data_IF_331137140896
#
_entry.id   IF_331137140896
#
_cell.length_a   1.000
_cell.length_b   1.000
_cell.length_c   1.000
_cell.angle_alpha   90.00
_cell.angle_beta   90.00
_cell.angle_gamma   90.00
#
_symmetry.space_group_name_H-M   'P 1'
#
loop_
_entity.id
_entity.type
_entity.pdbx_description
1 polymer ?
#
# COMPACT_ATOMS: atom_id res chain seq x y z
N UNK A 1 -6.04 -22.42 -2.27
CA UNK A 1 -6.21 -22.15 -3.71
C UNK A 1 -7.06 -22.72 -4.75
N UNK A 2 -7.02 -24.25 -5.25
CA UNK A 2 -7.91 -25.10 -5.80
C UNK A 2 -9.07 -24.95 -5.34
N UNK A 3 -9.66 -25.04 -3.95
CA UNK A 3 -11.26 -24.64 -3.86
C UNK A 3 -12.03 -23.55 -3.77
N UNK A 4 -10.83 -22.64 -3.87
CA UNK A 4 -11.23 -20.84 -4.62
C UNK A 4 -11.48 -20.86 -5.83
N UNK A 5 -10.70 -21.75 -6.46
CA UNK A 5 -10.34 -21.67 -7.91
C UNK A 5 -12.36 -22.51 -8.37
N UNK A 6 -12.68 -23.28 -7.81
CA UNK A 6 -13.75 -24.15 -8.30
C UNK A 6 -14.85 -23.04 -7.86
N UNK A 7 -14.82 -22.72 -6.79
CA UNK A 7 -15.71 -21.77 -6.34
C UNK A 7 -15.69 -20.51 -7.03
N UNK A 8 -14.86 -19.85 -7.17
CA UNK A 8 -15.06 -18.55 -8.55
C UNK A 8 -15.47 -18.96 -9.62
N UNK A 9 -14.66 -20.32 -10.15
CA UNK A 9 -15.75 -20.32 -11.33
C UNK A 9 -17.26 -20.76 -11.80
N UNK A 10 -17.35 -21.24 -10.28
CA UNK A 10 -19.18 -21.36 -10.52
C UNK A 10 -19.68 -19.85 -10.17
N UNK A 11 -19.04 -19.70 -9.09
CA UNK A 11 -20.21 -18.51 -8.95
C UNK A 11 -20.14 -16.82 -9.77
N UNK A 12 -18.71 -16.91 -10.28
CA UNK A 12 -18.55 -15.58 -10.63
C UNK A 12 -19.04 -16.08 -12.70
N UNK A 13 -19.71 -14.77 -12.84
CA UNK A 13 -20.09 -14.60 -14.47
C UNK A 13 -19.82 -12.86 -13.97
N UNK A 14 -19.84 -12.71 -15.72
CA UNK A 14 -19.79 -11.25 -16.35
C UNK A 14 -21.25 -10.52 -16.53
N UNK A 15 -21.15 -9.47 -16.06
CA UNK A 15 -22.18 -8.74 -15.84
C UNK A 15 -23.26 -8.85 -16.77
N UNK A 16 -22.57 -9.40 -18.17
CA UNK A 16 -23.21 -9.19 -19.78
C UNK A 16 -23.86 -11.08 -19.77
N UNK A 17 -23.40 -11.65 -18.64
CA UNK A 17 -23.81 -13.61 -18.80
C UNK A 17 -24.81 -13.85 -17.45
N UNK A 18 -24.60 -12.80 -16.40
CA UNK A 18 -24.90 -13.07 -15.11
C UNK A 18 -26.04 -13.64 -14.96
N UNK A 19 -26.57 -14.85 -14.15
CA UNK A 19 -27.96 -15.71 -14.38
C UNK A 19 -29.57 -14.59 -14.34
N UNK A 20 -28.53 -13.44 -12.42
CA UNK A 20 -29.28 -13.37 -11.75
C UNK A 20 -29.52 -12.07 -11.61
N UNK A 21 -28.89 -10.86 -12.53
CA UNK A 21 -28.66 -9.85 -13.04
C UNK A 21 -30.77 -9.56 -13.42
N UNK A 22 -31.59 -8.45 -13.43
CA UNK A 22 -32.59 -7.84 -13.86
C UNK A 22 -31.83 -7.18 -15.08
N UNK A 23 -32.50 -6.70 -16.24
CA UNK A 23 -32.47 -6.12 -16.93
C UNK A 23 -31.87 -4.54 -16.82
N UNK A 24 -32.33 -4.23 -15.97
CA UNK A 24 -32.50 -2.93 -15.62
C UNK A 24 -30.91 -2.40 -14.96
N UNK A 25 -30.92 -3.61 -13.92
CA UNK A 25 -29.81 -3.29 -12.98
C UNK A 25 -28.34 -3.86 -13.98
N UNK A 26 -28.48 -4.26 -15.25
CA UNK A 26 -27.03 -5.07 -16.19
C UNK A 26 -27.17 -3.88 -17.36
N UNK A 27 -28.30 -3.20 -17.42
CA UNK A 27 -28.45 -1.85 -18.47
C UNK A 27 -27.97 -0.85 -17.66
N UNK A 28 -28.18 -0.28 -16.23
CA UNK A 28 -27.27 0.27 -15.54
C UNK A 28 -25.82 -0.55 -15.15
N UNK A 29 -25.88 -1.05 -14.80
CA UNK A 29 -24.31 -1.54 -15.01
C UNK A 29 -23.08 -1.23 -16.30
N UNK A 30 -23.42 -1.69 -17.12
CA UNK A 30 -23.64 -1.59 -18.61
C UNK A 30 -22.73 0.01 -19.12
N UNK A 31 -23.84 0.83 -18.69
CA UNK A 31 -23.91 1.98 -19.51
C UNK A 31 -23.25 2.80 -18.52
N UNK A 32 -22.84 2.54 -17.19
CA UNK A 32 -21.77 3.03 -15.82
C UNK A 32 -20.27 2.33 -16.62
N UNK A 33 -19.89 1.81 -17.66
CA UNK A 33 -19.31 1.36 -18.17
C UNK A 33 -18.14 2.40 -19.30
N UNK A 34 -19.42 2.93 -20.04
CA UNK A 34 -19.30 4.70 -20.60
C UNK A 34 -18.86 3.97 -22.19
N UNK A 35 -19.00 4.40 -23.00
CA UNK A 35 -18.16 4.02 -24.40
C UNK A 35 -16.78 4.59 -24.53
N UNK A 36 -16.80 5.49 -23.42
CA UNK A 36 -15.41 5.91 -23.21
C UNK A 36 -14.17 4.73 -23.12
N UNK A 37 -15.07 3.99 -21.92
CA UNK A 37 -13.75 3.15 -21.39
C UNK A 37 -13.90 1.93 -22.52
N UNK A 38 -14.43 1.58 -22.81
CA UNK A 38 -14.65 0.36 -24.15
C UNK A 38 -13.96 1.04 -25.62
N UNK A 39 -13.73 2.73 -25.21
CA UNK A 39 -12.68 2.96 -26.77
C UNK A 39 -11.46 3.03 -25.92
N UNK A 40 -11.43 3.78 -24.63
CA UNK A 40 -10.03 3.39 -24.23
C UNK A 40 -9.85 1.87 -24.04
N UNK A 41 -10.26 0.44 -23.28
CA UNK A 41 -9.95 -1.10 -23.43
C UNK A 41 -9.18 -1.21 -24.56
N UNK A 42 -9.30 -0.62 -25.68
CA UNK A 42 -8.75 -1.04 -27.28
C UNK A 42 -7.84 -0.64 -27.62
N UNK A 43 -7.17 0.75 -27.30
CA UNK A 43 -5.76 1.16 -26.99
C UNK A 43 -5.06 0.54 -26.53
N UNK A 44 -3.37 0.37 -27.14
CA UNK A 44 -2.65 -0.22 -26.86
C UNK A 44 -2.05 0.06 -25.11
N UNK A 45 -1.81 -0.48 -24.67
CA UNK A 45 -1.42 -0.49 -23.49
C UNK A 45 0.30 0.01 -23.50
N UNK A 46 0.80 1.29 -22.40
CA UNK A 46 1.97 1.39 -22.33
C UNK A 46 3.02 0.82 -22.14
N UNK A 47 3.76 0.22 -23.39
CA UNK A 47 4.90 -0.21 -23.11
C UNK A 47 6.14 -0.41 -22.00
N UNK A 48 6.37 -1.45 -21.27
CA UNK A 48 7.49 -1.26 -20.38
C UNK A 48 8.68 0.00 -20.19
N UNK A 49 9.46 0.25 -21.33
CA UNK A 49 9.98 1.14 -21.67
C UNK A 49 9.61 2.06 -21.56
N UNK A 50 8.74 2.61 -22.10
CA UNK A 50 7.66 4.00 -21.52
C UNK A 50 7.49 4.05 -20.42
N UNK A 51 6.83 3.08 -19.82
CA UNK A 51 6.04 3.10 -18.17
C UNK A 51 7.64 3.80 -17.38
N UNK A 52 8.95 2.96 -17.42
CA UNK A 52 9.90 3.46 -16.69
C UNK A 52 10.74 4.59 -17.27
N UNK A 53 10.08 5.26 -17.73
CA UNK A 53 10.66 6.69 -18.09
C UNK A 53 9.82 7.67 -17.34
N UNK A 54 8.91 7.16 -17.14
CA UNK A 54 7.70 7.74 -16.32
C UNK A 54 8.09 8.27 -15.02
N UNK A 55 8.20 9.61 -14.20
CA UNK A 55 8.90 9.66 -12.79
C UNK A 55 7.64 9.20 -11.78
N UNK A 56 6.08 9.08 -12.41
CA UNK A 56 5.03 8.71 -11.74
C UNK A 56 5.28 7.49 -11.38
N UNK A 57 5.79 6.74 -12.26
CA UNK A 57 6.16 4.89 -12.35
C UNK A 57 7.38 4.76 -11.17
N UNK A 58 8.19 5.37 -11.18
CA UNK A 58 9.14 5.83 -10.18
C UNK A 58 8.97 6.08 -8.85
N UNK A 59 7.73 6.52 -8.75
CA UNK A 59 6.97 7.56 -7.40
C UNK A 59 6.24 5.64 -6.44
N UNK A 60 5.66 5.56 -7.74
CA UNK A 60 4.88 4.02 -6.86
C UNK A 60 6.00 3.20 -6.49
N UNK A 61 6.65 3.05 -7.21
CA UNK A 61 7.85 1.80 -7.26
C UNK A 61 8.48 1.89 -6.24
N UNK A 62 9.25 2.77 -5.90
CA UNK A 62 10.34 3.31 -4.47
C UNK A 62 9.52 3.68 -3.44
N UNK A 63 8.19 3.85 -3.67
CA UNK A 63 7.45 3.99 -2.34
C UNK A 63 7.01 2.92 -2.06
N UNK A 64 6.64 1.75 -2.58
CA UNK A 64 5.84 0.11 -2.06
C UNK A 64 7.66 -0.44 -1.53
N UNK A 65 8.61 -0.13 -2.77
CA UNK A 65 10.00 -0.96 -2.59
C UNK A 65 10.51 -0.24 -0.70
N UNK A 66 10.58 0.64 -0.44
CA UNK A 66 10.73 1.18 0.68
C UNK A 66 9.99 0.89 1.93
N UNK A 67 8.26 1.07 1.98
CA UNK A 67 7.35 0.53 2.78
C UNK A 67 7.17 -1.12 3.14
N UNK A 68 6.43 -2.07 2.59
CA UNK A 68 6.68 -2.93 2.26
C UNK A 68 7.68 -3.74 3.11
N UNK A 69 8.67 -4.05 3.03
CA UNK A 69 9.79 -4.84 4.32
C UNK A 69 9.03 -4.31 5.63
N UNK A 70 8.79 -3.07 6.10
CA UNK A 70 8.34 -2.95 7.00
C UNK A 70 7.20 -3.51 7.66
N UNK A 71 5.97 -3.63 6.86
CA UNK A 71 4.93 -5.00 7.08
C UNK A 71 5.68 -6.33 7.02
N UNK A 72 6.20 -7.12 6.63
CA UNK A 72 7.12 -8.27 6.86
C UNK A 72 8.11 -7.98 7.97
N UNK A 73 8.50 -7.18 8.18
CA UNK A 73 9.26 -7.05 9.78
C UNK A 73 8.67 -7.08 10.80
N UNK A 74 7.00 -6.27 10.86
CA UNK A 74 6.27 -6.29 11.77
C UNK A 74 5.18 -8.24 12.13
N UNK A 75 5.44 -8.03 10.59
CA UNK A 75 4.62 -9.98 10.45
C UNK A 75 5.26 -10.81 10.95
N UNK A 76 6.44 -10.70 11.03
CA UNK A 76 7.49 -12.18 10.94
C UNK A 76 8.55 -11.80 12.30
N UNK A 77 8.58 -10.33 12.74
CA UNK A 77 9.79 -10.59 13.58
C UNK A 77 8.87 -9.75 14.69
N UNK A 78 7.87 -9.21 14.52
CA UNK A 78 7.22 -8.35 16.21
C UNK A 78 7.27 -9.21 17.52
N UNK A 79 6.70 -10.48 16.99
CA UNK A 79 6.37 -11.78 18.09
C UNK A 79 7.77 -11.65 18.64
N UNK A 80 9.11 -12.06 18.14
CA UNK A 80 10.27 -12.63 18.29
C UNK A 80 10.83 -10.63 19.03
N UNK A 81 10.78 -10.35 18.70
CA UNK A 81 11.10 -8.53 19.28
C UNK A 81 10.80 -8.76 20.86
N UNK A 82 9.36 -8.76 20.82
CA UNK A 82 8.42 -8.82 22.30
C UNK A 82 9.33 -10.12 23.18
N UNK A 83 9.67 -11.26 22.78
CA UNK A 83 10.04 -12.08 23.50
C UNK A 83 11.63 -11.81 23.79
N UNK A 84 12.51 -11.27 22.67
CA UNK A 84 13.45 -10.58 23.03
C UNK A 84 13.67 -9.52 24.30
N UNK A 85 12.91 -8.52 24.49
CA UNK A 85 12.34 -7.80 25.68
C UNK A 85 11.83 -8.33 26.81
N UNK A 86 11.80 -9.92 27.01
CA UNK A 86 11.68 -11.03 28.35
C UNK A 86 10.16 -11.06 28.64
N UNK A 87 9.28 -10.56 27.52
CA UNK A 87 8.15 -10.62 27.78
C UNK A 87 7.40 -12.10 27.07
N UNK A 88 6.37 -12.85 28.03
CA UNK A 88 5.74 -14.30 27.65
C UNK A 88 5.08 -14.39 26.15
N UNK A 89 5.34 -15.82 25.77
CA UNK A 89 4.80 -15.66 24.72
C UNK A 89 3.53 -15.50 23.83
N UNK A 90 2.77 -16.11 24.97
CA UNK A 90 1.33 -15.95 25.03
C UNK A 90 0.80 -14.06 25.32
N UNK A 91 1.40 -13.23 26.06
CA UNK A 91 1.25 -12.09 26.02
C UNK A 91 1.76 -11.46 24.93
N UNK A 92 2.92 -11.96 24.38
CA UNK A 92 3.31 -11.52 22.41
C UNK A 92 2.45 -11.51 21.92
N UNK A 93 1.79 -13.03 21.85
CA UNK A 93 0.54 -13.49 21.13
C UNK A 93 -0.52 -11.95 20.81
N UNK A 94 -0.85 -11.87 21.87
CA UNK A 94 -1.94 -10.63 22.36
C UNK A 94 -1.77 -9.53 21.89
N UNK A 95 -0.41 -9.36 22.19
CA UNK A 95 0.01 -7.62 21.58
C UNK A 95 0.47 -7.61 19.74
N UNK A 96 0.54 -8.98 19.19
CA UNK A 96 0.56 -9.17 18.07
C UNK A 96 -0.66 -8.26 17.22
N UNK A 97 -2.02 -9.21 17.53
CA UNK A 97 -3.25 -9.55 17.11
C UNK A 97 -3.60 -7.73 17.17
N UNK A 98 -2.65 -7.06 17.90
CA UNK A 98 -3.32 -5.81 18.41
C UNK A 98 -2.76 -4.83 16.66
N UNK A 99 -1.62 -4.79 16.81
CA UNK A 99 -0.74 -5.11 15.19
C UNK A 99 -2.23 -5.23 14.04
N UNK A 100 -2.39 -6.28 14.09
CA UNK A 100 -3.32 -6.80 12.70
C UNK A 100 -4.57 -5.70 13.07
N UNK A 101 -5.31 -5.44 14.25
CA UNK A 101 -6.69 -4.74 14.05
C UNK A 101 -6.71 -2.85 13.83
N UNK A 102 -5.14 -2.90 14.37
CA UNK A 102 -4.45 -1.40 13.69
C UNK A 102 -4.12 -1.39 12.20
N UNK A 103 -4.27 -2.64 11.68
CA UNK A 103 -3.97 -2.47 9.90
C UNK A 103 -4.79 -2.48 9.58
N UNK A 104 -6.06 -3.27 9.97
CA UNK A 104 -7.35 -3.19 9.32
C UNK A 104 -7.90 -1.55 9.47
N UNK A 105 -7.73 -0.88 10.29
CA UNK A 105 -8.28 0.16 10.65
C UNK A 105 -7.34 1.69 9.85
N UNK A 106 -6.35 1.39 9.85
CA UNK A 106 -5.73 1.82 8.81
C UNK A 106 -5.72 1.83 7.10
N UNK A 107 -5.99 0.48 6.54
CA UNK A 107 -6.60 0.24 5.63
C UNK A 107 -7.85 1.05 5.07
N UNK A 108 -9.14 1.03 6.18
CA UNK A 108 -10.15 1.82 6.53
C UNK A 108 -9.85 3.20 6.27
N UNK A 109 -8.98 3.94 7.17
CA UNK A 109 -9.10 5.35 7.44
C UNK A 109 -7.73 5.64 5.71
N UNK A 110 -6.80 5.43 4.97
CA UNK A 110 -6.45 5.45 3.86
C UNK A 110 -7.00 5.14 2.40
N UNK A 111 -8.54 4.09 2.47
CA UNK A 111 -9.69 4.12 1.68
C UNK A 111 -10.38 5.60 1.66
N UNK A 112 -10.84 5.28 2.81
CA UNK A 112 -12.34 6.25 3.19
C UNK A 112 -11.77 7.86 3.31
N UNK A 113 -11.20 8.37 4.11
CA UNK A 113 -10.80 9.92 4.38
C UNK A 113 -10.03 10.42 3.14
N UNK A 114 -9.22 9.88 1.97
CA UNK A 114 -9.06 10.37 0.44
C UNK A 114 -10.64 10.45 -0.43
N UNK A 115 -11.51 9.21 0.10
CA UNK A 115 -12.42 10.05 -0.56
C UNK A 115 -13.75 10.75 -0.28
N UNK A 116 -13.51 10.67 0.99
CA UNK A 116 -14.59 11.57 1.80
C UNK A 116 -13.59 13.11 1.63
N UNK A 117 -12.73 13.33 1.44
CA UNK A 117 -11.95 14.62 0.73
C UNK A 117 -12.16 14.62 -0.72
N UNK A 118 -12.28 13.76 -1.76
CA UNK A 118 -12.62 14.27 -3.08
C UNK A 118 -13.88 14.35 -3.18
N UNK A 119 -14.69 13.70 -2.45
CA UNK A 119 -16.31 14.38 -2.50
C UNK A 119 -16.16 15.57 -1.99
N UNK A 120 -15.97 16.33 -1.08
CA UNK A 120 -15.54 17.63 -0.42
C UNK A 120 -14.90 18.55 -1.62
N UNK A 121 -14.38 18.21 -2.96
CA UNK A 121 -13.63 18.92 -3.95
C UNK A 121 -12.33 19.30 -3.92
N UNK A 122 -11.74 17.97 -3.38
CA UNK A 122 -10.33 18.12 -3.21
C UNK A 122 -9.72 17.37 -4.20
N UNK A 123 -8.68 17.71 -4.85
CA UNK A 123 -8.19 17.06 -6.10
C UNK A 123 -7.98 15.52 -5.60
N UNK A 124 -7.61 14.83 -6.37
CA UNK A 124 -6.99 12.94 -5.90
C UNK A 124 -5.93 13.20 -5.80
N UNK A 125 -4.90 14.20 -6.02
CA UNK A 125 -3.53 13.95 -5.66
C UNK A 125 -2.91 14.93 -4.08
N UNK A 126 -4.16 15.62 -4.08
CA UNK A 126 -3.82 16.29 -2.46
C UNK A 126 -4.66 15.29 -1.72
N UNK A 127 -5.50 14.35 -1.35
CA UNK A 127 -6.20 13.83 -0.54
C UNK A 127 -5.28 12.76 -0.34
N UNK A 128 -4.88 11.99 -1.90
CA UNK A 128 -3.93 10.73 -1.72
C UNK A 128 -2.64 11.34 -1.00
N UNK A 129 -1.72 12.99 -0.89
CA UNK A 129 -0.69 12.72 -0.47
C UNK A 129 -0.99 13.00 0.86
N UNK A 130 -1.70 13.91 1.08
CA UNK A 130 -2.47 14.16 2.59
C UNK A 130 -1.82 12.85 3.59
N UNK A 131 -2.77 11.46 3.04
CA UNK A 131 -2.26 10.56 3.92
C UNK A 131 -0.89 10.05 3.82
N UNK A 132 -0.47 10.21 2.66
CA UNK A 132 0.94 9.48 2.79
C UNK A 132 1.78 10.27 3.73
N UNK A 133 1.48 12.03 3.77
CA UNK A 133 2.60 12.47 4.31
C UNK A 133 2.25 12.44 6.10
N UNK A 134 0.93 12.06 6.33
CA UNK A 134 0.57 11.51 7.72
C UNK A 134 0.82 10.26 8.17
N UNK A 135 0.42 9.32 7.12
CA UNK A 135 1.10 7.90 7.30
C UNK A 135 2.90 7.95 7.52
N UNK A 136 3.63 8.21 6.49
CA UNK A 136 5.21 8.59 6.38
C UNK A 136 5.66 8.74 7.83
N UNK A 137 4.98 10.60 8.28
CA UNK A 137 5.06 11.22 9.99
C UNK A 137 4.57 9.58 10.25
N UNK A 138 3.31 9.14 10.58
CA UNK A 138 2.87 8.55 11.86
C UNK A 138 3.85 7.12 12.01
N UNK A 139 4.48 6.62 11.19
CA UNK A 139 5.57 5.53 10.49
C UNK A 139 6.70 5.91 12.13
N UNK A 140 7.07 7.04 12.20
CA UNK A 140 8.56 7.57 13.09
C UNK A 140 7.60 6.95 14.48
N UNK A 141 6.69 6.81 15.06
CA UNK A 141 6.44 6.31 15.87
C UNK A 141 6.72 5.22 16.56
N UNK A 142 7.53 4.73 15.87
CA UNK A 142 8.35 2.68 15.95
C UNK A 142 9.84 3.66 16.87
N UNK A 143 10.12 5.24 16.93
CA UNK A 143 11.43 5.48 17.45
C UNK A 143 11.11 5.12 19.17
N UNK A 144 10.04 5.85 19.59
CA UNK A 144 9.76 5.65 20.86
C UNK A 144 9.63 4.40 21.41
N UNK A 145 9.22 3.03 20.90
CA UNK A 145 9.31 2.34 21.27
C UNK A 145 10.40 1.16 21.76
N UNK A 146 11.31 1.33 20.74
CA UNK A 146 12.84 1.32 21.15
C UNK A 146 13.17 1.50 22.35
N UNK A 147 12.98 2.57 23.27
CA UNK A 147 13.83 3.22 24.21
C UNK A 147 12.99 2.70 25.47
N UNK A 148 11.15 2.26 25.40
CA UNK A 148 10.32 2.18 26.23
C UNK A 148 10.59 0.57 26.79
N UNK A 149 10.21 0.31 27.98
CA UNK A 149 10.10 -0.89 28.43
C UNK A 149 8.85 -1.53 28.67
N UNK A 150 7.88 -0.06 28.78
CA UNK A 150 6.65 -1.10 28.92
C UNK A 150 5.89 -1.45 28.00
N UNK A 151 5.32 -3.14 28.27
CA UNK A 151 4.42 -3.69 27.38
C UNK A 151 3.55 -2.94 26.95
N UNK A 152 2.97 -2.51 27.63
CA UNK A 152 1.64 -1.73 26.75
C UNK A 152 2.46 0.15 25.68
N UNK A 153 3.07 0.44 26.66
CA UNK A 153 3.69 1.60 25.13
C UNK A 153 4.46 0.97 24.14
N UNK A 154 4.69 -0.32 23.99
CA UNK A 154 5.35 -0.73 22.79
C UNK A 154 4.49 -1.06 22.10
N UNK A 155 3.54 -1.83 22.43
CA UNK A 155 2.40 -2.35 22.03
C UNK A 155 1.57 -0.90 21.16
N UNK A 156 1.16 -0.13 21.75
CA UNK A 156 0.77 0.80 21.34
C UNK A 156 1.27 1.76 20.41
N UNK A 157 3.14 1.91 20.30
CA UNK A 157 3.24 2.54 19.37
C UNK A 157 3.55 1.25 17.98
N UNK A 158 4.00 0.69 18.37
CA UNK A 158 3.84 -1.00 17.08
C UNK A 158 2.78 -0.37 16.00
N UNK A 159 1.50 -0.33 17.38
CA UNK A 159 -0.10 -0.36 16.73
C UNK A 159 -0.37 0.62 15.64
N UNK A 160 0.09 2.33 16.31
CA UNK A 160 0.00 3.53 15.69
C UNK A 160 0.96 3.29 14.59
N UNK A 161 1.96 2.59 14.47
CA UNK A 161 2.80 3.00 13.16
C UNK A 161 2.14 1.88 12.47
N UNK A 162 1.63 0.98 12.65
CA UNK A 162 1.21 0.07 11.81
C UNK A 162 0.03 0.43 11.06
N UNK A 163 -0.85 1.22 11.63
CA UNK A 163 -2.30 2.20 11.04
C UNK A 163 -1.69 2.96 10.48
N UNK A 164 -0.78 3.70 10.70
CA UNK A 164 -0.19 4.92 9.78
C UNK A 164 0.37 4.03 8.39
N UNK A 165 1.40 2.76 8.32
CA UNK A 165 2.08 1.78 7.38
C UNK A 165 0.75 1.69 6.38
N UNK A 166 -0.62 1.15 6.89
CA UNK A 166 -1.32 0.43 6.32
C UNK A 166 -2.37 1.48 5.49
N UNK A 167 -2.75 2.67 6.04
CA UNK A 167 -3.22 3.89 5.86
C UNK A 167 -2.20 4.09 4.26
N UNK A 168 -0.88 4.10 4.62
CA UNK A 168 0.28 4.61 3.14
C UNK A 168 -0.32 4.22 2.31
N UNK A 169 0.34 2.63 2.40
CA UNK A 169 0.26 1.67 1.73
C UNK A 169 -1.38 1.33 0.92
N UNK A 170 -2.14 1.80 1.49
CA UNK A 170 -3.70 1.83 0.70
C UNK A 170 -3.64 2.54 -0.61
N UNK A 171 -3.13 3.87 -0.02
CA UNK A 171 -2.76 4.88 -1.17
C UNK A 171 -1.92 4.71 -2.18
N UNK A 172 -0.78 4.12 -1.27
CA UNK A 172 0.05 4.07 -2.92
C UNK A 172 -0.23 2.51 -3.62
N UNK A 173 -1.32 1.91 -3.50
CA UNK A 173 -1.74 1.12 -4.25
C UNK A 173 -2.78 1.38 -5.63
N UNK A 174 -3.80 2.56 -4.90
CA UNK A 174 -4.40 3.22 -5.57
C UNK A 174 -3.62 4.42 -6.52
N UNK A 175 -2.42 4.59 -6.61
CA UNK A 175 -1.98 5.37 -7.38
C UNK A 175 -1.84 5.02 -8.82
N UNK A 176 -1.44 3.96 -9.04
CA UNK A 176 -1.34 2.75 -10.80
C UNK A 176 -3.02 3.44 -11.09
N UNK A 177 -4.04 3.39 -10.49
CA UNK A 177 -4.91 3.72 -10.94
C UNK A 177 -6.13 4.54 -11.25
N UNK A 178 -5.15 5.57 -10.06
CA UNK A 178 -5.61 7.18 -10.40
C UNK A 178 -4.66 7.73 -11.34
N UNK A 179 -3.66 7.04 -11.57
CA UNK A 179 -2.59 8.03 -12.69
C UNK A 179 -2.47 7.29 -14.16
N UNK A 180 -2.92 6.01 -14.02
CA UNK A 180 -2.86 5.53 -15.44
C UNK A 180 -4.15 4.77 -15.98
N UNK A 181 -3.94 4.96 -17.24
CA UNK A 181 -5.40 4.40 -17.54
C UNK A 181 -5.37 2.40 -17.70
N UNK A 182 -6.51 2.10 -17.56
CA UNK A 182 -7.05 0.73 -17.24
C UNK A 182 -6.61 -0.03 -17.57
N UNK A 183 -5.75 -0.05 -18.88
CA UNK A 183 -4.95 -1.03 -19.38
C UNK A 183 -3.64 -1.12 -19.18
N UNK A 184 -3.34 -0.56 -18.49
CA UNK A 184 -1.60 -0.11 -17.89
C UNK A 184 -1.20 -0.07 -16.12
N UNK A 185 -2.52 -0.29 -15.54
CA UNK A 185 -2.83 -0.06 -14.17
C UNK A 185 -1.81 -1.41 -13.51
N UNK A 186 -2.13 -2.43 -14.48
CA UNK A 186 -1.67 -3.59 -13.97
C UNK A 186 -0.16 -3.96 -14.28
N UNK A 187 0.42 -3.37 -15.58
CA UNK A 187 2.13 -2.98 -15.65
C UNK A 187 2.46 -2.77 -14.43
N UNK A 188 1.57 -1.13 -14.52
CA UNK A 188 2.77 -0.43 -13.25
C UNK A 188 2.49 -0.93 -11.81
N UNK A 189 1.25 -1.75 -11.50
CA UNK A 189 1.17 -2.70 -10.00
C UNK A 189 2.33 -3.58 -9.98
N UNK A 190 2.42 -4.63 -10.91
CA UNK A 190 3.14 -5.32 -11.15
C UNK A 190 4.75 -5.12 -11.33
N UNK A 191 4.88 -4.08 -11.82
CA UNK A 191 6.31 -3.57 -11.59
C UNK A 191 6.79 -2.71 -10.28
N UNK A 192 5.48 -2.33 -9.27
CA UNK A 192 5.48 -1.64 -7.71
C UNK A 192 6.30 -2.97 -7.24
N UNK A 193 5.27 -4.03 -7.43
CA UNK A 193 5.31 -5.52 -6.60
C UNK A 193 6.55 -6.49 -6.87
N UNK A 194 6.83 -5.90 -8.12
CA UNK A 194 8.52 -6.57 -8.32
C UNK A 194 9.81 -6.24 -7.62
N UNK A 195 9.85 -4.72 -7.28
CA UNK A 195 10.38 -3.68 -6.73
C UNK A 195 10.31 -4.33 -4.84
N UNK A 196 8.94 -4.32 -4.55
CA UNK A 196 8.45 -4.60 -3.68
C UNK A 196 9.35 -5.71 -2.65
N UNK A 197 9.27 -7.02 -3.39
CA UNK A 197 9.26 -8.04 -3.38
C UNK A 197 10.86 -8.23 -3.17
N UNK A 198 11.63 -7.48 -4.32
CA UNK A 198 12.96 -7.68 -4.28
C UNK A 198 13.65 -6.54 -3.06
N UNK A 199 13.20 -5.75 -2.84
CA UNK A 199 13.47 -5.19 -1.53
C UNK A 199 13.13 -5.44 0.06
N UNK A 200 11.95 -6.42 -0.20
CA UNK A 200 11.57 -7.35 1.12
C UNK A 200 12.45 -8.28 1.72
N UNK A 201 12.75 -8.99 0.41
CA UNK A 201 13.95 -10.36 0.28
C UNK A 201 15.67 -9.68 0.73
N UNK A 202 15.79 -8.64 0.47
CA UNK A 202 17.01 -8.00 0.69
C UNK A 202 16.64 -7.55 2.22
N UNK A 203 15.79 -6.55 2.72
CA UNK A 203 15.67 -6.43 4.02
C UNK A 203 15.08 -7.39 4.72
N UNK A 204 14.86 -8.48 4.62
CA UNK A 204 14.67 -9.75 5.54
C UNK A 204 15.72 -10.39 5.88
N UNK A 205 16.79 -10.32 4.98
CA UNK A 205 17.99 -11.20 5.03
C UNK A 205 19.03 -10.29 5.69
N UNK A 206 18.76 -8.76 5.96
CA UNK A 206 19.43 -7.76 6.80
C UNK A 206 19.07 -7.53 8.09
N UNK A 207 17.83 -7.78 8.27
CA UNK A 207 16.88 -7.60 9.71
C UNK A 207 17.62 -8.95 10.61
N UNK A 208 17.46 -10.54 9.66
CA UNK A 208 18.28 -11.68 10.61
C UNK A 208 19.39 -11.42 10.85
N UNK A 209 20.60 -10.61 9.80
CA UNK A 209 22.25 -10.81 10.25
C UNK A 209 22.28 -9.50 11.15
N UNK A 210 21.19 -8.69 11.13
CA UNK A 210 21.65 -7.36 12.04
C UNK A 210 21.21 -8.03 13.72
N UNK A 211 20.13 -8.92 13.32
CA UNK A 211 18.96 -8.98 15.04
C UNK A 211 20.04 -10.07 15.70
N UNK A 212 21.14 -10.95 15.08
CA UNK A 212 21.65 -12.03 15.04
C UNK A 212 23.11 -11.96 15.98
N UNK A 213 23.93 -10.43 15.14
CA UNK A 213 24.62 -10.10 15.88
C UNK A 213 24.62 -9.19 16.80
N UNK A 214 23.58 -7.72 16.71
CA UNK A 214 23.43 -7.21 17.35
C UNK A 214 22.15 -6.98 18.32
N UNK A 215 20.83 -6.31 17.77
CA UNK A 215 19.65 -6.29 18.75
C UNK A 215 18.99 -5.66 17.35
N UNK A 216 17.75 -5.44 17.87
CA UNK A 216 16.55 -5.13 16.57
C UNK A 216 16.25 -3.48 16.90
N UNK A 217 16.66 -3.21 17.68
CA UNK A 217 16.91 -1.08 17.81
C UNK A 217 17.55 -0.82 16.89
N UNK A 218 18.49 -0.82 16.25
CA UNK A 218 18.65 -0.21 14.78
C UNK A 218 18.12 -0.43 13.36
N UNK A 219 17.62 -1.69 13.59
CA UNK A 219 16.45 -2.07 12.50
C UNK A 219 15.02 -1.35 12.63
N UNK A 220 14.35 -1.28 14.10
CA UNK A 220 13.43 -0.12 14.15
C UNK A 220 13.63 1.04 13.71
N UNK A 221 14.70 1.74 14.12
CA UNK A 221 15.20 3.04 13.72
C UNK A 221 15.04 2.97 12.15
N UNK A 222 15.70 1.78 11.85
CA UNK A 222 15.79 2.11 10.20
C UNK A 222 14.59 2.31 9.45
N UNK A 223 13.34 1.30 10.02
CA UNK A 223 12.35 1.04 10.12
C UNK A 223 11.72 2.24 9.80
N UNK A 224 11.76 3.06 11.13
CA UNK A 224 10.74 4.63 11.13
C UNK A 224 11.07 5.58 10.37
N UNK A 225 12.42 5.51 9.55
CA UNK A 225 13.11 6.70 8.97
C UNK A 225 12.83 6.49 7.46
N UNK A 226 13.06 5.32 7.11
CA UNK A 226 12.81 4.84 5.85
C UNK A 226 11.54 5.38 4.89
N UNK A 227 10.09 5.39 6.19
CA UNK A 227 8.98 5.84 5.09
C UNK A 227 9.37 7.24 5.40
N UNK A 228 9.98 8.07 5.19
CA UNK A 228 10.21 9.33 4.87
C UNK A 228 10.60 9.39 3.76
N UNK A 229 11.58 8.72 3.33
CA UNK A 229 12.12 8.59 1.89
C UNK A 229 11.11 8.25 0.89
N UNK A 230 10.29 7.43 1.62
CA UNK A 230 9.56 6.47 0.48
C UNK A 230 8.03 7.86 0.42
N UNK A 231 7.99 8.90 1.27
CA UNK A 231 6.68 10.18 1.51
C UNK A 231 7.72 10.71 0.58
N UNK A 232 8.83 10.94 0.82
CA UNK A 232 9.46 12.10 0.00
C UNK A 232 9.57 12.06 -1.54
N UNK A 233 9.88 10.43 -2.32
CA UNK A 233 9.22 9.96 -3.28
C UNK A 233 8.04 9.75 -4.05
N UNK A 234 6.67 10.39 -2.84
CA UNK A 234 5.65 10.09 -3.29
C UNK A 234 5.42 11.74 -3.55
N UNK A 235 5.71 12.75 -3.01
CA UNK A 235 5.59 14.27 -2.95
C UNK A 235 6.43 14.83 -4.35
N UNK A 236 7.43 14.66 -4.68
CA UNK A 236 8.56 15.08 -5.63
C UNK A 236 7.99 14.16 -6.96
N UNK A 237 7.55 12.75 -7.07
CA UNK A 237 7.68 12.16 -8.13
C UNK A 237 6.61 11.81 -9.03
N UNK A 238 5.38 11.67 -8.38
CA UNK A 238 4.39 11.82 -8.20
C UNK A 238 3.22 13.31 -8.23
N UNK A 239 3.45 13.66 -9.64
CA UNK A 239 3.10 15.28 -9.95
C UNK A 239 2.68 15.64 -11.46
N UNK A 240 1.60 16.18 -12.00
CA UNK A 240 1.22 16.49 -12.94
C UNK A 240 2.68 17.40 -13.77
N UNK A 241 3.24 17.03 -14.88
CA UNK A 241 3.90 17.26 -15.66
C UNK A 241 3.64 16.86 -16.87
N UNK A 242 4.66 17.35 -18.16
CA UNK A 242 4.41 17.14 -19.49
C UNK A 242 3.85 15.52 -20.13
N UNK A 243 4.20 14.63 -18.84
CA UNK A 243 3.24 13.36 -19.31
C UNK A 243 1.72 13.68 -19.21
N UNK A 244 1.47 14.49 -18.14
CA UNK A 244 0.20 14.83 -17.55
C UNK A 244 -0.72 15.59 -19.35
N UNK A 245 0.16 16.69 -19.33
CA UNK A 245 -0.10 17.66 -20.18
C UNK A 245 -0.18 16.77 -21.66
N UNK A 246 0.30 15.82 -22.24
CA UNK A 246 0.40 14.75 -23.15
C UNK A 246 -0.78 13.86 -23.21
N UNK A 247 -1.64 13.92 -21.80
CA UNK A 247 -2.35 12.84 -21.67
C UNK A 247 -2.17 11.29 -21.49
N UNK A 248 -0.81 11.32 -21.18
CA UNK A 248 -0.20 9.66 -21.03
C UNK A 248 -0.18 9.86 -19.18
N UNK A 249 -0.73 10.35 -18.55
CA UNK A 249 -0.61 10.38 -17.27
C UNK A 249 -1.95 10.91 -16.98
N UNK A 250 -3.00 10.11 -16.01
CA UNK A 250 -3.79 11.51 -15.89
C UNK A 250 -3.74 12.75 -14.50
N UNK A 251 -4.24 13.81 -14.94
CA UNK A 251 -4.05 14.95 -13.60
C UNK A 251 -4.41 14.24 -12.32
N UNK A 252 -3.74 14.74 -11.05
CA UNK A 252 -3.87 14.27 -9.69
C UNK A 252 -3.75 15.85 -9.09
#
# INVERSE_FOLDING_TARGET
GFLWLALFRWFYHRPEDHPRLSDEERELILSGRGEANVAEDKRKSLSYPTLLRLPQTWGVIISKSLTDPIWFFITEWFGIYLVTKGYDLDASLLGWWSVFIAADAGNFIGGGVPSYLIKRGWSVGKARKLIAVVGGLGMTLLIPAVYTTSFYWIIFFFAISTLCYAAFSTVILNFPADLYRTNSVASVSGMSGTGAGICTIIAMLLVGRISDKYSFEPILIAASIIPLFATLAVLTLIRNNRATEKGIVNPI
#
